data_IF_500087295345
#
_entry.id   IF_500087295345
#
_cell.length_a   1.000
_cell.length_b   1.000
_cell.length_c   1.000
_cell.angle_alpha   90.00
_cell.angle_beta   90.00
_cell.angle_gamma   90.00
#
_symmetry.space_group_name_H-M   'P 1'
#
loop_
_entity.id
_entity.type
_entity.pdbx_description
1 polymer ?
#
# COMPACT_ATOMS: atom_id res chain seq x y z
N UNK A 1 12.34 14.07 11.88
CA UNK A 1 11.35 13.70 12.02
C UNK A 1 12.02 12.34 12.03
N UNK A 2 11.80 11.03 13.06
CA UNK A 2 12.02 10.00 12.96
C UNK A 2 11.83 9.00 11.80
N UNK A 3 13.00 8.34 10.96
CA UNK A 3 13.22 7.65 9.80
C UNK A 3 12.57 6.62 9.86
N UNK A 4 11.60 6.48 9.30
CA UNK A 4 10.28 5.10 8.94
C UNK A 4 10.80 3.83 9.64
N UNK A 5 11.79 3.63 9.68
CA UNK A 5 12.37 2.48 10.29
C UNK A 5 12.09 1.01 9.61
N UNK A 6 11.50 1.67 8.00
CA UNK A 6 11.07 0.74 7.02
C UNK A 6 9.55 0.03 7.58
N UNK A 7 8.56 0.60 8.14
CA UNK A 7 7.64 0.41 8.72
C UNK A 7 6.58 1.09 8.07
N UNK A 8 5.66 -0.06 7.02
CA UNK A 8 4.32 1.09 6.29
C UNK A 8 3.27 0.14 6.01
N UNK A 9 2.07 0.77 5.96
CA UNK A 9 0.99 0.58 5.71
C UNK A 9 0.49 -0.63 4.37
N UNK A 10 1.63 -0.89 3.41
CA UNK A 10 1.96 -1.91 2.48
C UNK A 10 2.88 -2.97 2.53
N UNK A 11 3.15 -4.36 1.97
CA UNK A 11 4.21 -5.02 1.71
C UNK A 11 3.53 -5.47 0.68
N UNK A 12 5.21 -5.72 -0.16
CA UNK A 12 5.06 -6.61 -1.33
C UNK A 12 5.41 -8.37 -0.89
N UNK A 13 4.96 -9.63 -0.66
CA UNK A 13 5.27 -10.96 -0.15
C UNK A 13 5.73 -11.91 -1.39
N UNK A 14 7.30 -12.01 -1.55
CA UNK A 14 7.23 -13.38 -2.60
C UNK A 14 7.49 -14.39 -1.73
N UNK A 15 6.88 -15.41 -2.69
CA UNK A 15 6.63 -16.98 -2.05
C UNK A 15 8.20 -17.70 -2.65
N UNK A 16 8.41 -18.72 -2.28
CA UNK A 16 9.50 -19.58 -2.39
C UNK A 16 8.80 -20.53 -3.59
N UNK A 17 7.76 -20.91 -3.05
CA UNK A 17 6.34 -21.71 -3.78
C UNK A 17 5.12 -20.75 -4.18
N UNK A 18 5.30 -20.79 -5.70
CA UNK A 18 4.33 -20.18 -5.77
C UNK A 18 2.29 -20.97 -5.84
N UNK A 19 3.16 -22.37 -6.02
CA UNK A 19 1.44 -23.07 -5.79
C UNK A 19 1.28 -22.96 -4.33
N UNK A 20 1.82 -22.78 -3.02
CA UNK A 20 1.27 -22.15 -1.95
C UNK A 20 0.41 -21.13 -1.72
N UNK A 21 0.56 -20.29 -3.30
CA UNK A 21 -0.41 -18.83 -3.55
C UNK A 21 -1.74 -18.92 -2.17
N UNK A 22 -2.84 -20.07 -2.73
CA UNK A 22 -3.88 -20.25 -2.26
C UNK A 22 -3.99 -20.42 -0.58
N UNK A 23 -3.07 -20.92 -0.33
CA UNK A 23 -3.09 -21.25 1.86
C UNK A 23 -1.99 -19.93 2.08
N UNK A 24 -1.43 -18.87 1.31
CA UNK A 24 -0.71 -17.61 1.94
C UNK A 24 -2.25 -16.76 1.77
N UNK A 25 -2.46 -16.54 0.84
CA UNK A 25 -3.56 -15.32 0.70
C UNK A 25 -4.57 -15.88 1.58
N UNK A 26 -5.40 -17.20 2.27
CA UNK A 26 -6.22 -16.93 3.28
C UNK A 26 -5.76 -16.63 3.94
N UNK A 27 -4.23 -17.34 4.92
CA UNK A 27 -3.52 -17.32 5.94
C UNK A 27 -3.11 -15.29 6.21
N UNK A 28 -2.76 -14.78 5.32
CA UNK A 28 -2.37 -13.40 5.44
C UNK A 28 -3.91 -13.00 5.84
N UNK A 29 -5.06 -13.42 4.96
CA UNK A 29 -6.13 -12.17 5.21
C UNK A 29 -6.65 -12.59 6.66
N UNK A 30 -6.61 -13.75 7.20
CA UNK A 30 -6.86 -14.19 8.43
C UNK A 30 -6.21 -13.14 9.85
N UNK A 31 -5.11 -12.81 9.47
CA UNK A 31 -3.98 -11.89 10.88
C UNK A 31 -4.74 -10.43 11.29
N UNK A 32 -4.95 -10.34 12.03
CA UNK A 32 -5.14 -9.20 13.07
C UNK A 32 -4.61 -7.83 12.32
N UNK A 33 -4.98 -7.06 11.88
CA UNK A 33 -4.28 -5.67 11.31
C UNK A 33 -3.96 -5.98 9.94
N UNK A 34 -3.96 -6.67 9.55
CA UNK A 34 -4.58 -7.17 7.46
C UNK A 34 -5.45 -6.85 7.21
N UNK A 35 -5.73 -5.83 6.69
CA UNK A 35 -6.87 -5.12 5.95
C UNK A 35 -7.25 -5.87 4.75
N UNK A 36 -6.48 -6.25 3.91
CA UNK A 36 -6.54 -7.01 2.57
C UNK A 36 -5.07 -7.14 1.84
N UNK A 37 -5.37 -8.60 1.05
CA UNK A 37 -4.34 -9.28 0.28
C UNK A 37 -4.62 -9.10 -1.03
N UNK A 38 -4.14 -8.98 -1.73
CA UNK A 38 -4.48 -9.24 -3.09
C UNK A 38 -3.15 -10.00 -3.99
N UNK A 39 -3.58 -10.53 -4.90
CA UNK A 39 -2.84 -11.24 -5.45
C UNK A 39 -1.78 -10.75 -6.27
N UNK A 40 -0.73 -10.55 -7.26
CA UNK A 40 0.10 -10.09 -7.78
C UNK A 40 -0.66 -9.71 -9.23
N UNK A 41 -1.66 -10.38 -9.86
CA UNK A 41 -2.36 -9.84 -10.63
C UNK A 41 -3.44 -9.00 -10.61
N UNK A 42 -4.42 -9.15 -9.26
CA UNK A 42 -5.10 -8.43 -8.55
C UNK A 42 -4.50 -7.03 -8.32
N UNK A 43 -3.72 -7.19 -7.90
CA UNK A 43 -3.00 -5.92 -7.45
C UNK A 43 -2.44 -4.93 -8.21
N UNK A 44 -1.76 -5.29 -9.59
CA UNK A 44 -1.26 -4.81 -10.39
C UNK A 44 -2.39 -3.65 -11.08
N UNK A 45 -3.54 -4.72 -11.21
CA UNK A 45 -4.48 -4.25 -11.58
C UNK A 45 -5.24 -2.88 -10.88
N UNK A 46 -5.38 -3.25 -9.87
CA UNK A 46 -6.18 -2.42 -9.04
C UNK A 46 -5.97 -1.02 -8.54
N UNK A 47 -4.21 -1.23 -8.51
CA UNK A 47 -3.63 -0.03 -8.33
C UNK A 47 -2.73 0.45 -9.46
N UNK A 48 -2.74 0.06 -10.07
CA UNK A 48 -2.26 0.46 -11.62
C UNK A 48 -0.41 0.26 -11.22
N UNK A 49 -0.21 -0.95 -11.15
CA UNK A 49 0.54 -1.27 -11.18
C UNK A 49 1.95 -2.13 -12.03
N UNK A 50 3.10 -2.03 -12.40
CA UNK A 50 3.81 -3.06 -12.92
C UNK A 50 3.71 -4.24 -12.52
N UNK A 51 3.36 -5.45 -12.50
CA UNK A 51 2.76 -6.39 -11.99
C UNK A 51 4.71 -7.50 -12.22
N UNK A 52 5.06 -6.92 -12.96
CA UNK A 52 6.76 -7.47 -12.97
C UNK A 52 8.22 -6.80 -11.78
N UNK A 53 7.21 -6.11 -11.09
CA UNK A 53 7.76 -5.27 -10.19
C UNK A 53 7.44 -5.15 -8.65
N UNK A 54 6.21 -5.94 -8.72
CA UNK A 54 5.35 -6.50 -7.46
C UNK A 54 6.13 -7.90 -6.81
N UNK A 55 5.75 -8.21 -5.81
CA UNK A 55 5.64 -9.84 -5.07
C UNK A 55 4.98 -10.45 -5.24
N UNK A 56 4.56 -11.80 -5.04
CA UNK A 56 3.41 -12.84 -5.88
C UNK A 56 1.97 -12.03 -4.96
N UNK A 57 2.55 -11.32 -4.04
CA UNK A 57 0.82 -10.62 -3.52
C UNK A 57 1.45 -9.13 -2.75
N UNK A 58 0.66 -8.46 -2.56
CA UNK A 58 0.21 -7.09 -2.26
C UNK A 58 -0.51 -7.32 -0.69
N UNK A 59 -0.06 -7.00 0.34
CA UNK A 59 -0.99 -6.92 1.73
C UNK A 59 -0.61 -5.80 2.10
N UNK A 60 -2.02 -5.15 2.34
CA UNK A 60 -2.38 -3.51 3.27
C UNK A 60 -2.27 -3.90 4.53
N UNK A 61 -2.11 -3.03 5.17
CA UNK A 61 -2.44 -2.63 6.74
C UNK A 61 -3.77 -2.17 7.02
N UNK A 62 -4.46 -2.27 8.13
CA UNK A 62 -5.40 -1.74 8.64
C UNK A 62 -4.63 -0.12 8.73
N UNK A 63 -5.71 0.59 9.63
CA UNK A 63 -5.42 2.03 9.52
C UNK A 63 -4.26 2.37 10.99
N UNK A 64 -4.21 1.70 11.73
CA UNK A 64 -3.27 2.09 12.82
C UNK A 64 -2.20 0.75 12.93
N UNK A 65 -2.17 0.67 11.82
CA UNK A 65 -1.35 -0.89 11.77
C UNK A 65 -0.32 -0.92 10.93
N UNK A 66 1.05 -1.04 11.24
CA UNK A 66 2.29 -1.05 10.40
C UNK A 66 3.04 -2.54 10.30
N UNK A 67 3.41 -2.58 8.57
CA UNK A 67 4.35 -4.12 8.73
C UNK A 67 5.97 -3.43 8.63
N UNK A 68 6.51 -4.52 9.18
CA UNK A 68 8.11 -4.05 9.10
C UNK A 68 8.94 -5.14 9.71
N UNK A 69 9.73 -5.38 10.02
CA UNK A 69 10.71 -6.09 10.81
C UNK A 69 11.12 -6.39 12.12
N UNK A 70 10.44 -6.94 12.70
CA UNK A 70 10.68 -7.28 14.25
C UNK A 70 11.17 -8.30 14.96
N UNK A 71 11.50 -8.14 16.13
CA UNK A 71 11.95 -9.86 17.10
C UNK A 71 11.09 -10.41 17.35
N UNK A 72 9.65 -10.42 17.03
CA UNK A 72 8.63 -10.70 17.24
C UNK A 72 7.68 -10.41 16.28
N UNK A 73 6.17 -10.86 16.23
CA UNK A 73 5.69 -11.08 15.41
C UNK A 73 4.43 -9.41 15.45
N UNK A 74 4.34 -9.41 16.85
CA UNK A 74 3.90 -8.11 16.85
C UNK A 74 4.41 -7.49 18.23
N UNK A 75 4.46 -5.98 18.12
CA UNK A 75 4.86 -5.19 18.48
C UNK A 75 4.59 -4.04 18.78
N UNK A 76 3.94 -3.28 19.67
CA UNK A 76 3.45 -2.50 19.71
C UNK A 76 4.77 -1.03 19.59
N UNK A 77 4.22 0.11 18.50
CA UNK A 77 5.18 1.10 18.26
C UNK A 77 4.37 2.20 18.30
N UNK A 78 4.84 3.38 18.21
CA UNK A 78 4.70 4.52 18.35
C UNK A 78 4.94 5.94 17.22
N UNK A 79 5.21 5.30 16.10
CA UNK A 79 4.89 5.94 15.01
C UNK A 79 3.69 6.44 14.06
N UNK A 80 4.16 7.44 12.85
CA UNK A 80 3.53 7.73 12.62
C UNK A 80 3.77 7.32 11.18
N UNK A 81 3.07 6.83 10.30
CA UNK A 81 3.49 6.11 8.51
C UNK A 81 2.60 6.30 7.85
N UNK A 82 2.52 5.89 6.80
CA UNK A 82 1.61 5.97 5.34
C UNK A 82 1.98 4.83 4.72
N UNK A 83 1.36 4.31 3.36
CA UNK A 83 1.61 3.21 2.47
C UNK A 83 -0.14 2.20 2.35
N UNK A 84 -1.03 2.19 2.86
CA UNK A 84 -1.65 1.79 3.24
C UNK A 84 -3.10 2.54 2.56
N UNK A 85 -4.77 2.25 2.16
CA UNK A 85 -5.76 2.62 1.78
C UNK A 85 -5.81 4.05 2.90
N UNK A 86 -5.60 3.95 3.67
CA UNK A 86 -5.92 5.01 5.07
C UNK A 86 -5.18 6.62 4.78
N UNK A 87 -4.73 6.22 3.40
CA UNK A 87 -3.33 7.47 3.63
C UNK A 87 -3.45 8.38 2.40
N UNK A 88 -4.37 7.45 1.29
CA UNK A 88 -4.76 8.16 0.07
C UNK A 88 -5.52 8.98 -0.33
N UNK A 89 -6.42 10.17 0.90
CA UNK A 89 -7.07 10.80 0.46
C UNK A 89 -6.08 12.06 0.61
N UNK A 90 -5.30 12.70 -0.46
CA UNK A 90 -4.88 14.10 -0.15
C UNK A 90 -5.48 15.28 -0.70
N UNK A 91 -5.46 16.72 -0.28
CA UNK A 91 -5.56 17.65 -1.02
C UNK A 91 -5.21 18.16 -1.78
N UNK A 92 -5.89 18.35 -2.83
CA UNK A 92 -5.39 18.95 -4.40
C UNK A 92 -5.63 20.55 -4.37
N UNK A 93 -4.78 21.60 -4.21
CA UNK A 93 -4.70 22.99 -4.10
C UNK A 93 -4.04 23.48 -4.93
N UNK A 94 -4.44 24.78 -5.59
CA UNK A 94 -3.57 25.11 -6.82
C UNK A 94 -4.57 27.00 -6.64
N UNK A 95 -3.44 28.12 -7.34
CA UNK A 95 -3.78 29.11 -7.78
C UNK A 95 -3.08 29.49 -8.79
N UNK A 96 -3.25 29.97 -9.35
CA UNK A 96 -4.47 29.93 -10.07
C UNK A 96 -5.91 29.22 -10.01
N UNK A 97 -7.05 29.18 -10.29
CA UNK A 97 -8.09 27.94 -9.38
C UNK A 97 -7.35 26.67 -10.87
N UNK A 98 -7.17 25.66 -10.30
CA UNK A 98 -6.73 24.37 -11.37
C UNK A 98 -8.06 23.97 -12.05
N UNK A 99 -7.40 23.71 -12.76
CA UNK A 99 -8.46 22.90 -14.08
C UNK A 99 -9.39 21.83 -13.70
N UNK A 100 -10.94 21.90 -13.75
CA UNK A 100 -12.13 21.06 -12.98
C UNK A 100 -11.17 19.43 -13.53
N UNK A 101 -11.94 18.17 -12.79
CA UNK A 101 -11.86 16.88 -13.47
C UNK A 101 -10.79 16.32 -12.44
N UNK A 102 -9.97 16.75 -11.95
CA UNK A 102 -8.70 16.96 -10.94
C UNK A 102 -9.27 15.50 -10.07
N UNK A 103 -8.82 13.94 -10.38
CA UNK A 103 -9.26 12.91 -9.47
C UNK A 103 -8.39 12.07 -8.88
N UNK A 104 -7.15 12.28 -9.81
CA UNK A 104 -6.01 11.71 -8.91
C UNK A 104 -4.70 13.11 -8.68
N UNK A 105 -3.72 12.92 -7.53
CA UNK A 105 -2.70 13.70 -7.29
C UNK A 105 -1.76 13.87 -8.64
N UNK A 106 -1.99 13.05 -9.68
CA UNK A 106 -1.00 13.10 -10.61
C UNK A 106 -1.71 14.03 -11.67
N UNK A 107 -2.96 13.89 -11.82
CA UNK A 107 -3.93 14.78 -12.85
C UNK A 107 -3.32 15.87 -12.53
N UNK A 108 -2.91 16.62 -11.74
CA UNK A 108 -2.27 18.26 -11.77
C UNK A 108 -1.29 18.30 -12.47
N UNK A 109 -0.46 17.59 -12.92
CA UNK A 109 0.64 17.53 -14.13
C UNK A 109 0.22 17.35 -15.23
N UNK A 110 -0.54 16.17 -15.76
CA UNK A 110 -1.36 16.34 -17.18
C UNK A 110 -1.99 17.39 -17.47
N UNK A 111 -3.20 17.97 -16.25
CA UNK A 111 -4.01 18.85 -16.35
C UNK A 111 -3.39 20.25 -16.78
N UNK A 112 -1.79 20.45 -16.32
CA UNK A 112 -1.74 22.01 -16.30
C UNK A 112 -0.62 22.22 -17.37
N UNK A 113 -0.36 21.30 -18.67
CA UNK A 113 0.11 21.44 -19.72
C UNK A 113 1.64 21.83 -19.24
N UNK A 114 2.32 21.44 -18.40
CA UNK A 114 3.59 22.14 -17.96
C UNK A 114 4.61 21.07 -18.59
#
# INVERSE_FOLDING_TARGET
MAHHQNLGGAAYVFLEKVSTMTEVLDALSEIPGVEAVYSRKEGSRHFGLMADRIGDCVVLADKDVVFGKFTSCEVEVSVRSHGSMHERFVPIIGYPRLPEGCKMNLDITALMEL
#
